data_IF_961540719066
#
_entry.id   IF_961540719066
#
_cell.length_a   1.000
_cell.length_b   1.000
_cell.length_c   1.000
_cell.angle_alpha   90.00
_cell.angle_beta   90.00
_cell.angle_gamma   90.00
#
_symmetry.space_group_name_H-M   'P 1'
#
loop_
_entity.id
_entity.type
_entity.pdbx_description
1 polymer ?
#
# COMPACT_ATOMS: atom_id res chain seq x y z
N UNK A 1 43.40 18.50 3.99
CA UNK A 1 43.16 18.92 2.39
C UNK A 1 41.66 17.63 1.72
N UNK A 2 40.90 17.89 1.42
CA UNK A 2 39.55 17.54 1.18
C UNK A 2 39.88 17.20 -0.11
N UNK A 3 39.61 15.77 -0.74
CA UNK A 3 39.73 15.29 -1.51
C UNK A 3 38.38 15.52 -2.42
N UNK A 4 38.69 16.55 -3.47
CA UNK A 4 37.89 16.91 -4.26
C UNK A 4 37.53 15.44 -5.04
N UNK A 5 36.20 14.93 -4.78
CA UNK A 5 35.79 13.87 -5.62
C UNK A 5 35.07 15.18 -6.67
N UNK A 6 35.20 14.25 -8.31
CA UNK A 6 34.99 14.79 -9.11
C UNK A 6 33.29 14.67 -9.25
N UNK A 7 32.67 15.82 -8.67
CA UNK A 7 31.52 15.89 -8.64
C UNK A 7 31.08 15.79 -10.05
N UNK A 8 30.15 14.80 -10.69
CA UNK A 8 29.01 14.36 -11.99
C UNK A 8 28.07 15.10 -11.38
N UNK A 9 28.15 16.37 -12.37
CA UNK A 9 27.02 17.13 -12.49
C UNK A 9 26.27 16.69 -13.54
N UNK A 10 24.37 16.75 -13.50
CA UNK A 10 23.69 16.45 -13.80
C UNK A 10 22.97 17.51 -14.68
N UNK A 11 21.57 16.96 -15.47
CA UNK A 11 20.78 18.41 -15.77
C UNK A 11 20.63 19.48 -14.82
N UNK A 12 20.77 20.90 -14.81
CA UNK A 12 20.33 21.59 -13.51
C UNK A 12 18.88 21.91 -13.78
N UNK A 13 18.33 21.93 -12.15
CA UNK A 13 16.91 21.98 -12.27
C UNK A 13 16.42 23.25 -11.97
N UNK A 14 14.84 24.07 -12.34
CA UNK A 14 14.66 25.43 -12.38
C UNK A 14 15.13 26.02 -11.07
N UNK A 15 15.07 25.41 -10.37
CA UNK A 15 15.37 26.68 -8.95
C UNK A 15 17.25 26.43 -8.80
N UNK A 16 17.79 26.11 -9.27
CA UNK A 16 19.60 26.32 -10.17
C UNK A 16 19.76 27.11 -10.83
N UNK A 17 18.63 27.20 -12.20
CA UNK A 17 18.60 27.81 -13.70
C UNK A 17 18.24 29.15 -12.97
N UNK A 18 17.29 29.95 -12.20
CA UNK A 18 16.98 30.76 -10.89
C UNK A 18 18.11 31.19 -10.50
N UNK A 19 18.93 30.75 -9.87
CA UNK A 19 19.89 30.87 -8.97
C UNK A 19 21.01 31.73 -10.01
N UNK A 20 21.07 30.57 -10.97
CA UNK A 20 22.42 31.15 -11.71
C UNK A 20 22.19 32.46 -12.88
N UNK A 21 20.77 32.13 -13.20
CA UNK A 21 20.53 34.00 -13.48
C UNK A 21 20.86 35.04 -12.73
N UNK A 22 20.25 35.31 -11.86
CA UNK A 22 20.94 36.27 -10.86
C UNK A 22 22.79 36.55 -11.13
N UNK A 23 23.34 35.61 -11.33
CA UNK A 23 24.39 36.23 -11.59
C UNK A 23 24.85 36.49 -12.77
N UNK A 24 24.31 35.83 -13.92
CA UNK A 24 25.00 35.95 -15.25
C UNK A 24 23.79 36.70 -16.03
N UNK A 25 22.81 37.15 -15.34
CA UNK A 25 21.92 38.39 -16.46
C UNK A 25 22.39 39.58 -16.60
N UNK A 26 22.34 40.04 -18.38
CA UNK A 26 22.87 41.06 -18.92
C UNK A 26 24.10 40.37 -19.42
N UNK A 27 24.63 39.83 -19.00
CA UNK A 27 26.67 39.06 -19.74
C UNK A 27 26.11 38.82 -21.02
N UNK A 28 27.47 39.06 -21.55
CA UNK A 28 27.66 37.79 -23.08
C UNK A 28 28.40 36.33 -22.09
N UNK A 29 28.13 35.16 -23.58
CA UNK A 29 28.36 34.35 -23.26
C UNK A 29 29.75 33.96 -22.56
N UNK A 30 30.54 34.79 -23.57
CA UNK A 30 32.08 34.92 -22.94
C UNK A 30 32.50 35.34 -21.71
N UNK A 31 31.78 35.94 -21.33
CA UNK A 31 31.77 36.78 -20.13
C UNK A 31 31.34 36.00 -18.70
N UNK A 32 29.74 35.25 -19.39
CA UNK A 32 29.33 34.24 -18.19
C UNK A 32 29.88 33.09 -18.01
N UNK A 33 30.45 32.31 -18.84
CA UNK A 33 31.74 31.35 -18.58
C UNK A 33 32.18 31.19 -17.30
N UNK A 34 33.20 32.76 -17.46
CA UNK A 34 34.22 32.55 -15.76
C UNK A 34 33.00 32.57 -14.74
N UNK A 35 32.18 33.16 -14.58
CA UNK A 35 31.42 33.28 -13.67
C UNK A 35 30.38 31.90 -13.22
N UNK A 36 29.71 31.55 -14.42
CA UNK A 36 29.63 30.17 -13.99
C UNK A 36 30.36 29.16 -12.97
N UNK A 37 31.52 28.84 -13.78
CA UNK A 37 32.91 28.27 -13.06
C UNK A 37 33.04 28.46 -11.53
N UNK A 38 33.13 30.24 -11.38
CA UNK A 38 33.12 30.44 -10.09
C UNK A 38 32.11 30.08 -9.47
N UNK A 39 30.66 30.03 -9.67
CA UNK A 39 29.26 29.72 -8.71
C UNK A 39 29.42 28.31 -8.69
N UNK A 40 30.08 27.52 -9.26
CA UNK A 40 30.42 25.85 -9.17
C UNK A 40 31.41 25.75 -8.67
N UNK A 41 31.99 26.02 -8.65
CA UNK A 41 33.53 26.22 -7.43
C UNK A 41 32.78 26.94 -5.82
N UNK A 42 31.67 27.10 -5.85
CA UNK A 42 30.94 27.85 -4.66
C UNK A 42 32.26 29.13 -4.00
N UNK A 43 32.82 30.10 -5.12
CA UNK A 43 33.16 31.26 -4.95
C UNK A 43 32.47 32.18 -4.81
N UNK A 44 31.68 32.86 -5.33
CA UNK A 44 30.69 33.46 -5.72
C UNK A 44 30.01 34.21 -5.09
N UNK A 45 29.28 32.94 -4.14
CA UNK A 45 28.24 32.80 -2.92
C UNK A 45 28.98 33.37 -1.89
N UNK A 46 28.24 33.71 -0.64
CA UNK A 46 28.41 34.29 0.77
C UNK A 46 28.49 32.78 1.24
N UNK A 47 29.67 32.26 2.00
CA UNK A 47 29.59 31.34 2.90
C UNK A 47 28.72 31.65 4.38
N UNK A 48 28.57 32.65 4.41
CA UNK A 48 26.86 32.92 5.67
C UNK A 48 26.00 33.06 5.01
N UNK A 49 25.59 32.69 3.86
CA UNK A 49 24.02 32.77 3.33
C UNK A 49 23.84 31.05 4.00
N UNK A 50 23.15 30.71 4.72
CA UNK A 50 22.50 29.21 5.40
C UNK A 50 21.54 28.88 4.36
N UNK A 51 21.10 29.37 3.60
CA UNK A 51 19.88 29.44 2.38
C UNK A 51 20.43 28.97 1.45
N UNK A 52 21.59 29.20 0.62
CA UNK A 52 22.48 29.03 -0.07
C UNK A 52 22.72 27.29 -0.06
N UNK A 53 22.51 26.45 -1.02
CA UNK A 53 22.62 24.94 -0.44
C UNK A 53 22.99 24.53 -2.29
N UNK A 54 23.29 23.32 -1.94
CA UNK A 54 23.80 22.32 -3.12
C UNK A 54 22.24 21.32 -3.09
N UNK A 55 21.81 20.91 -4.44
CA UNK A 55 21.01 20.50 -4.43
C UNK A 55 21.67 18.50 -4.70
N UNK A 56 20.88 18.15 -3.94
CA UNK A 56 21.16 16.86 -3.62
C UNK A 56 20.70 15.98 -5.07
N UNK A 57 19.95 16.04 -6.06
CA UNK A 57 19.60 15.60 -7.58
C UNK A 57 20.90 15.68 -8.40
N UNK A 58 21.10 17.24 -8.91
CA UNK A 58 22.22 17.60 -9.67
C UNK A 58 23.04 18.29 -9.19
N UNK A 59 23.18 18.60 -7.95
CA UNK A 59 24.73 18.96 -7.35
C UNK A 59 24.87 20.46 -7.59
N UNK A 60 24.03 21.36 -7.73
CA UNK A 60 24.17 22.67 -8.52
C UNK A 60 23.46 23.99 -7.20
N UNK A 61 24.09 24.13 -7.64
CA UNK A 61 23.65 25.54 -6.07
C UNK A 61 22.64 26.02 -5.98
N UNK A 62 21.47 26.03 -5.30
CA UNK A 62 20.88 26.81 -5.83
C UNK A 62 19.71 27.85 -4.18
N UNK A 63 19.07 28.88 -3.93
CA UNK A 63 18.76 29.59 -3.13
C UNK A 63 17.36 28.83 -2.70
N UNK A 64 17.50 28.50 -1.11
CA UNK A 64 15.96 27.94 -0.35
C UNK A 64 15.27 29.02 -0.36
N UNK A 65 13.93 28.67 -0.84
CA UNK A 65 12.97 29.54 -0.82
C UNK A 65 11.71 28.78 0.35
N UNK A 66 11.95 28.07 0.78
CA UNK A 66 11.51 27.20 1.95
C UNK A 66 11.25 27.99 3.35
N UNK A 67 9.98 28.55 3.67
CA UNK A 67 10.41 29.00 5.29
C UNK A 67 10.97 28.43 6.27
N UNK A 68 10.77 26.65 6.17
CA UNK A 68 11.89 26.01 7.48
C UNK A 68 13.56 26.01 6.95
N UNK A 69 13.93 26.57 5.93
CA UNK A 69 15.20 26.22 5.18
C UNK A 69 15.70 24.80 5.16
N UNK A 70 14.83 24.01 4.96
CA UNK A 70 15.55 22.62 4.90
C UNK A 70 15.00 22.06 3.58
N UNK A 71 14.73 22.43 2.20
CA UNK A 71 14.91 21.85 1.12
C UNK A 71 16.24 21.21 0.95
N UNK A 72 16.40 20.53 0.56
CA UNK A 72 17.43 19.55 -0.13
C UNK A 72 17.78 19.15 -1.89
N UNK A 73 16.76 19.92 -2.25
CA UNK A 73 16.52 19.50 -4.00
C UNK A 73 15.84 20.92 -4.23
N UNK A 74 16.20 21.51 -5.40
CA UNK A 74 16.50 22.81 -6.18
C UNK A 74 15.02 23.15 -7.05
N UNK A 75 14.51 21.84 -7.52
CA UNK A 75 13.00 21.67 -7.87
C UNK A 75 12.04 20.67 -7.45
N UNK A 76 11.01 20.69 -8.20
CA UNK A 76 9.90 19.31 -7.65
C UNK A 76 10.64 18.19 -8.61
N UNK A 77 11.13 18.45 -9.75
CA UNK A 77 11.38 17.64 -10.59
C UNK A 77 12.60 16.97 -10.27
N UNK A 78 13.74 17.48 -9.21
CA UNK A 78 14.99 16.90 -9.10
C UNK A 78 14.04 16.27 -7.19
N UNK A 79 13.27 16.76 -7.13
CA UNK A 79 12.83 15.78 -6.06
C UNK A 79 12.52 14.52 -6.43
N UNK A 80 11.30 14.48 -7.27
CA UNK A 80 10.51 12.88 -8.32
C UNK A 80 12.04 12.59 -8.29
N UNK A 81 12.95 12.97 -8.48
CA UNK A 81 14.21 12.35 -9.65
C UNK A 81 14.94 11.09 -8.41
N UNK A 82 15.10 12.17 -7.46
CA UNK A 82 15.92 11.52 -6.28
C UNK A 82 15.05 10.40 -4.94
N UNK A 83 13.64 10.51 -5.20
CA UNK A 83 12.96 9.99 -4.36
C UNK A 83 12.72 8.26 -5.45
N UNK A 84 12.65 8.24 -7.04
CA UNK A 84 12.65 7.02 -8.02
C UNK A 84 13.94 6.61 -7.36
N UNK A 85 14.80 7.53 -7.23
CA UNK A 85 16.49 6.48 -7.29
C UNK A 85 16.54 5.98 -6.16
N UNK A 86 15.89 6.72 -4.59
CA UNK A 86 15.61 6.18 -2.99
C UNK A 86 14.89 4.69 -3.22
N UNK A 87 13.84 5.08 -4.04
CA UNK A 87 12.86 3.84 -4.15
C UNK A 87 13.68 2.51 -5.41
N UNK A 88 14.26 2.99 -6.45
CA UNK A 88 14.97 1.77 -6.78
C UNK A 88 15.60 1.25 -6.24
N UNK A 89 16.62 2.42 -5.42
CA UNK A 89 17.11 1.21 -4.24
C UNK A 89 17.20 0.56 -3.35
N UNK A 90 16.30 1.25 -2.41
CA UNK A 90 15.48 0.37 -1.66
C UNK A 90 14.45 -1.12 -2.06
N UNK A 91 14.30 -0.98 -3.22
CA UNK A 91 13.83 -2.61 -3.66
C UNK A 91 14.52 -3.23 -4.60
N UNK A 92 16.10 -2.65 -4.93
CA UNK A 92 17.28 -3.89 -5.37
C UNK A 92 17.63 -4.39 -3.72
N UNK A 93 17.74 -3.79 -2.72
CA UNK A 93 18.05 -4.01 -1.37
C UNK A 93 17.17 -4.65 -0.62
N UNK A 94 15.74 -4.86 -1.08
CA UNK A 94 14.63 -5.49 -0.58
C UNK A 94 14.81 -7.13 -1.13
N UNK A 95 15.09 -6.57 -2.34
CA UNK A 95 15.26 -8.47 -3.14
C UNK A 95 16.39 -8.97 -3.40
N UNK A 96 17.64 -8.33 -2.47
CA UNK A 96 18.49 -9.06 -1.96
C UNK A 96 18.34 -9.48 -0.73
N UNK A 97 17.71 -8.90 0.60
CA UNK A 97 17.60 -9.36 1.51
C UNK A 97 16.27 -10.77 1.47
N UNK A 98 15.60 -10.27 0.60
CA UNK A 98 14.39 -11.17 1.16
C UNK A 98 14.25 -11.61 -0.71
N UNK A 99 14.41 -12.59 -1.29
CA UNK A 99 14.72 -12.76 -2.99
C UNK A 99 12.89 -13.54 -2.57
N UNK A 100 12.37 -12.64 -3.80
CA UNK A 100 10.56 -13.43 -3.99
C UNK A 100 11.03 -14.49 -3.42
N UNK A 101 10.05 -15.40 -2.79
CA UNK A 101 9.57 -16.51 -2.81
C UNK A 101 9.11 -17.19 -3.80
N UNK A 102 9.36 -18.04 -4.75
CA UNK A 102 8.44 -18.52 -5.88
C UNK A 102 7.79 -18.79 -5.56
N UNK A 103 6.11 -17.79 -6.55
CA UNK A 103 5.04 -18.19 -6.23
C UNK A 103 4.45 -19.34 -6.05
N UNK A 104 4.51 -20.26 -4.43
CA UNK A 104 4.14 -20.82 -4.20
C UNK A 104 2.05 -21.23 -5.08
N UNK A 105 2.12 -21.92 -6.37
CA UNK A 105 0.87 -22.13 -6.81
C UNK A 105 0.24 -22.55 -5.63
N UNK A 106 0.46 -23.93 -5.48
CA UNK A 106 -0.07 -24.53 -4.87
C UNK A 106 -0.96 -24.01 -3.59
N UNK A 107 -0.29 -22.82 -2.15
CA UNK A 107 -0.71 -22.22 -1.46
C UNK A 107 -0.98 -21.37 -1.81
N UNK A 108 -1.05 -20.41 -3.00
CA UNK A 108 -1.91 -19.84 -3.23
C UNK A 108 -3.85 -20.09 -3.64
N UNK A 109 -3.36 -20.91 -4.13
CA UNK A 109 -4.38 -21.98 -4.86
C UNK A 109 -5.51 -22.22 -3.29
N UNK A 110 -4.72 -22.61 -2.24
CA UNK A 110 -5.37 -23.11 -1.00
C UNK A 110 -6.22 -21.53 -0.65
N UNK A 111 -5.63 -20.85 -0.46
CA UNK A 111 -5.68 -19.72 0.26
C UNK A 111 -6.95 -18.84 -1.37
N UNK A 112 -6.91 -18.68 -2.09
CA UNK A 112 -8.19 -18.19 -2.98
C UNK A 112 -8.99 -19.02 -2.95
N UNK A 113 -9.02 -20.46 -2.53
CA UNK A 113 -10.19 -21.37 -3.02
C UNK A 113 -10.98 -21.28 -0.92
N UNK A 114 -10.02 -20.84 -0.34
CA UNK A 114 -10.31 -20.88 1.17
C UNK A 114 -11.00 -19.00 1.21
N UNK A 115 -10.79 -18.00 0.53
CA UNK A 115 -11.58 -16.64 0.54
C UNK A 115 -12.47 -16.68 -0.22
N UNK A 116 -12.88 -16.98 -1.13
CA UNK A 116 -13.31 -16.65 -2.18
C UNK A 116 -15.30 -17.95 -2.79
N UNK A 117 -14.94 -18.93 -1.95
CA UNK A 117 -16.05 -20.14 -2.01
C UNK A 117 -17.25 -19.43 -1.14
N UNK A 118 -18.63 -20.11 -1.97
CA UNK A 118 -19.56 -19.66 -1.23
C UNK A 118 -20.20 -21.09 -0.54
N UNK A 119 -21.05 -20.97 0.42
CA UNK A 119 -21.44 -22.24 1.36
C UNK A 119 -21.22 -23.57 0.94
N UNK A 120 -21.75 -23.94 -0.54
CA UNK A 120 -21.29 -25.18 -0.71
C UNK A 120 -20.35 -25.56 -0.62
N UNK A 121 -19.14 -24.96 -1.57
CA UNK A 121 -17.82 -25.26 -1.32
C UNK A 121 -17.11 -25.39 -0.38
N UNK A 122 -17.34 -24.89 0.77
CA UNK A 122 -16.25 -25.00 2.08
C UNK A 122 -16.13 -26.35 1.86
N UNK A 123 -14.81 -27.06 2.69
CA UNK A 123 -14.75 -28.72 3.22
C UNK A 123 -15.45 -28.72 4.28
N UNK A 124 -16.01 -28.20 5.20
CA UNK A 124 -16.65 -28.66 6.05
C UNK A 124 -17.62 -27.50 6.65
N UNK A 125 -18.44 -27.29 6.88
CA UNK A 125 -19.28 -26.54 7.98
C UNK A 125 -18.32 -26.50 9.12
N UNK A 126 -17.60 -26.70 9.91
CA UNK A 126 -17.03 -26.04 10.95
C UNK A 126 -16.19 -25.43 10.08
N UNK A 127 -14.98 -25.19 9.35
CA UNK A 127 -14.13 -24.95 8.40
C UNK A 127 -15.05 -23.60 8.38
N UNK A 128 -16.11 -23.49 7.56
CA UNK A 128 -16.83 -22.46 7.59
C UNK A 128 -17.26 -21.22 8.44
N UNK A 129 -17.80 -22.10 9.29
CA UNK A 129 -18.06 -20.95 10.54
C UNK A 129 -16.91 -20.35 11.17
N UNK A 130 -15.55 -21.35 11.41
CA UNK A 130 -14.26 -20.58 11.82
C UNK A 130 -13.50 -19.57 11.18
N UNK A 131 -13.76 -19.78 9.68
CA UNK A 131 -13.66 -18.76 8.96
C UNK A 131 -14.85 -17.37 8.66
N UNK A 132 -16.12 -17.72 8.78
CA UNK A 132 -16.87 -16.57 8.67
C UNK A 132 -16.79 -15.61 9.95
N UNK A 133 -16.80 -16.35 11.31
CA UNK A 133 -16.40 -15.93 12.69
C UNK A 133 -15.01 -14.66 12.60
N UNK A 134 -14.22 -14.67 11.14
CA UNK A 134 -13.00 -13.85 11.20
C UNK A 134 -13.87 -12.65 10.34
N UNK A 135 -14.80 -12.78 9.87
CA UNK A 135 -15.74 -11.35 8.52
C UNK A 135 -16.53 -10.84 9.76
N UNK A 136 -17.28 -12.17 9.97
CA UNK A 136 -18.72 -11.59 11.04
C UNK A 136 -18.80 -11.98 12.37
N UNK A 137 -17.80 -11.05 13.02
CA UNK A 137 -18.00 -10.76 14.21
C UNK A 137 -18.98 -10.12 15.09
N UNK A 138 -19.60 -11.32 15.79
CA UNK A 138 -20.81 -11.05 16.67
C UNK A 138 -20.29 -9.34 17.36
N UNK A 139 -20.96 -7.96 17.39
CA UNK A 139 -20.55 -7.03 17.79
C UNK A 139 -21.28 -6.96 19.00
N UNK A 140 -21.38 -6.73 20.54
CA UNK A 140 -22.35 -6.05 21.42
C UNK A 140 -23.47 -4.98 20.61
N UNK A 141 -24.89 -4.64 21.17
CA UNK A 141 -25.92 -3.47 20.38
C UNK A 141 -24.63 -2.36 20.95
N UNK A 142 -24.29 -2.04 21.95
CA UNK A 142 -23.81 -1.13 22.06
C UNK A 142 -22.72 -0.58 21.53
N UNK A 143 -21.52 -1.37 20.73
CA UNK A 143 -20.94 -1.41 19.38
C UNK A 143 -21.64 -1.09 18.34
N UNK A 144 -22.50 -1.49 18.15
CA UNK A 144 -23.20 -1.55 16.51
C UNK A 144 -23.82 -0.28 17.24
N UNK A 145 -24.47 0.51 17.95
CA UNK A 145 -24.62 1.89 17.74
C UNK A 145 -23.70 3.11 17.95
N UNK A 146 -22.49 2.63 18.22
CA UNK A 146 -21.09 3.05 18.04
C UNK A 146 -20.69 3.36 16.69
N UNK A 147 -20.72 1.93 15.93
CA UNK A 147 -20.48 1.70 14.76
C UNK A 147 -21.18 2.81 13.82
N UNK A 148 -22.42 2.70 14.28
CA UNK A 148 -24.16 3.42 13.27
C UNK A 148 -23.49 4.89 13.65
N UNK A 149 -23.26 5.20 15.02
CA UNK A 149 -23.06 6.93 15.12
C UNK A 149 -21.63 7.31 14.50
N UNK A 150 -20.41 6.61 14.49
CA UNK A 150 -19.39 6.82 13.50
C UNK A 150 -19.57 7.43 12.14
N UNK A 151 -20.40 5.88 11.15
CA UNK A 151 -21.01 6.34 10.00
C UNK A 151 -21.86 7.54 9.48
N UNK A 152 -22.62 7.79 10.65
CA UNK A 152 -23.26 9.04 10.41
C UNK A 152 -22.57 9.78 10.51
N UNK A 153 -21.51 10.15 11.15
CA UNK A 153 -20.69 11.10 11.39
C UNK A 153 -19.46 11.13 9.86
N UNK A 154 -19.44 10.42 9.05
CA UNK A 154 -18.70 9.93 8.14
C UNK A 154 -17.28 10.41 8.22
N UNK A 155 -16.98 9.20 9.32
CA UNK A 155 -15.54 9.28 9.71
C UNK A 155 -14.60 8.24 8.92
N UNK A 156 -13.69 8.81 8.47
CA UNK A 156 -12.33 7.85 7.71
C UNK A 156 -11.65 7.21 8.86
N UNK A 157 -11.84 6.08 9.23
CA UNK A 157 -11.08 4.97 10.24
C UNK A 157 -9.88 5.61 10.35
N UNK A 158 -9.74 5.92 11.82
CA UNK A 158 -8.08 5.85 12.29
C UNK A 158 -7.57 4.75 13.00
N UNK A 159 -6.45 4.08 12.48
CA UNK A 159 -5.46 3.10 12.64
C UNK A 159 -5.83 2.04 14.02
N UNK A 160 -5.70 1.56 14.34
CA UNK A 160 -5.53 0.03 15.13
C UNK A 160 -4.78 0.53 16.86
N UNK A 161 -5.03 0.71 17.82
CA UNK A 161 -4.65 0.69 18.81
C UNK A 161 -5.86 0.96 20.28
N UNK A 162 -6.71 0.51 20.93
CA UNK A 162 -6.37 0.48 22.39
C UNK A 162 -6.45 -1.11 22.97
N UNK A 163 -5.91 -1.36 24.03
CA UNK A 163 -6.09 -2.67 24.99
C UNK A 163 -7.28 -2.46 25.63
N UNK A 164 -7.81 -3.70 26.24
CA UNK A 164 -8.82 -3.77 27.24
C UNK A 164 -8.94 -4.37 28.11
N UNK A 165 -9.45 -3.78 29.20
CA UNK A 165 -8.95 -3.96 30.55
C UNK A 165 -9.70 -5.51 31.32
N UNK A 166 -9.41 -6.77 30.28
CA UNK A 166 -9.75 -7.33 30.69
C UNK A 166 -11.58 -8.14 31.08
N UNK A 167 -12.58 -7.00 30.89
CA UNK A 167 -13.82 -7.02 31.74
C UNK A 167 -14.62 -7.57 30.55
N UNK A 168 -15.07 -8.16 29.64
CA UNK A 168 -16.16 -8.55 28.67
C UNK A 168 -17.01 -9.72 28.99
N UNK A 169 -18.41 -8.97 29.22
CA UNK A 169 -19.91 -9.89 29.05
C UNK A 169 -19.69 -10.64 28.09
N UNK A 170 -19.77 -11.76 28.28
CA UNK A 170 -20.33 -12.68 27.23
C UNK A 170 -21.65 -12.53 26.88
N UNK A 171 -22.38 -11.98 26.00
CA UNK A 171 -23.77 -12.36 25.47
C UNK A 171 -24.05 -12.40 24.23
N UNK A 172 -25.26 -13.12 23.75
CA UNK A 172 -25.44 -13.91 22.62
C UNK A 172 -26.30 -13.44 21.39
N UNK A 173 -26.02 -13.52 20.37
CA UNK A 173 -26.36 -13.98 18.82
C UNK A 173 -27.50 -12.72 18.26
N UNK A 174 -26.98 -12.11 17.12
CA UNK A 174 -27.47 -11.50 15.76
C UNK A 174 -26.47 -11.65 14.98
N UNK A 175 -27.11 -12.18 13.65
CA UNK A 175 -26.21 -12.81 12.65
C UNK A 175 -26.40 -11.09 11.83
N UNK A 176 -25.95 -10.85 10.74
CA UNK A 176 -25.32 -9.66 9.89
C UNK A 176 -25.29 -10.53 8.74
N UNK A 177 -26.39 -9.53 7.57
CA UNK A 177 -26.09 -9.86 6.23
C UNK A 177 -26.40 -8.31 5.68
N UNK A 178 -25.62 -8.22 4.92
CA UNK A 178 -26.00 -7.29 4.13
C UNK A 178 -26.38 -6.03 3.81
N UNK A 179 -26.46 -5.38 5.61
CA UNK A 179 -26.91 -3.61 5.86
C UNK A 179 -27.82 -3.82 6.07
N UNK A 180 -29.06 -4.73 6.50
CA UNK A 180 -30.03 -4.59 7.18
C UNK A 180 -30.32 -5.56 7.88
N UNK A 181 -31.04 -5.59 9.24
CA UNK A 181 -31.23 -6.45 10.24
C UNK A 181 -32.65 -7.41 9.72
N UNK A 182 -32.58 -8.22 9.12
CA UNK A 182 -33.30 -9.11 8.89
C UNK A 182 -33.82 -10.11 9.85
N UNK A 183 -34.85 -10.87 9.76
CA UNK A 183 -35.34 -11.96 10.60
C UNK A 183 -34.43 -13.65 9.76
N UNK A 184 -33.38 -14.19 10.24
CA UNK A 184 -32.91 -15.03 9.32
C UNK A 184 -33.99 -16.46 9.81
N UNK A 185 -34.59 -16.82 8.40
CA UNK A 185 -34.93 -17.88 8.37
C UNK A 185 -34.20 -19.11 7.29
N UNK A 186 -33.85 -19.78 8.63
CA UNK A 186 -32.94 -21.20 8.48
C UNK A 186 -34.24 -22.51 7.68
N UNK A 187 -34.09 -22.59 6.12
CA UNK A 187 -34.88 -23.84 5.12
C UNK A 187 -33.86 -24.97 5.13
N UNK A 188 -34.12 -26.04 5.98
CA UNK A 188 -33.49 -27.31 5.52
C UNK A 188 -33.98 -27.72 4.18
N UNK A 189 -33.56 -27.03 2.97
CA UNK A 189 -33.28 -27.49 1.87
C UNK A 189 -32.95 -28.93 0.70
N UNK A 190 -33.96 -29.45 1.11
CA UNK A 190 -33.31 -30.96 0.03
C UNK A 190 -32.01 -31.13 -0.82
N UNK A 191 -31.24 -32.16 -1.01
CA UNK A 191 -29.68 -31.78 -1.88
C UNK A 191 -30.33 -31.14 -3.42
N UNK A 192 -30.69 -31.95 -4.07
CA UNK A 192 -31.82 -32.00 -5.04
C UNK A 192 -32.08 -30.17 -5.15
N UNK A 193 -33.00 -29.75 -4.13
CA UNK A 193 -33.39 -28.30 -4.39
C UNK A 193 -32.24 -26.75 -4.79
N UNK A 194 -31.20 -27.62 -3.60
CA UNK A 194 -29.51 -27.09 -3.71
C UNK A 194 -29.10 -26.90 -5.16
N UNK A 195 -28.88 -28.41 -5.59
CA UNK A 195 -28.45 -28.47 -6.83
C UNK A 195 -29.20 -27.70 -7.96
N UNK A 196 -30.54 -27.75 -7.67
CA UNK A 196 -31.51 -26.44 -8.75
C UNK A 196 -31.11 -25.33 -8.64
N UNK A 197 -31.18 -24.62 -7.25
CA UNK A 197 -30.97 -23.14 -6.94
C UNK A 197 -29.48 -23.05 -7.50
N UNK A 198 -28.52 -23.88 -7.27
CA UNK A 198 -27.09 -23.52 -7.76
C UNK A 198 -26.78 -23.14 -9.24
N UNK A 199 -27.32 -24.52 -9.76
CA UNK A 199 -27.24 -24.45 -11.19
C UNK A 199 -28.50 -23.13 -11.78
N UNK A 200 -29.71 -22.54 -11.35
CA UNK A 200 -30.54 -21.37 -11.47
C UNK A 200 -29.20 -20.33 -11.24
N UNK A 201 -28.86 -20.07 -10.20
CA UNK A 201 -27.88 -18.89 -10.17
C UNK A 201 -26.48 -19.06 -10.97
N UNK A 202 -25.93 -19.95 -10.89
CA UNK A 202 -24.33 -19.82 -11.62
C UNK A 202 -23.86 -20.78 -12.86
N UNK A 203 -25.00 -21.29 -13.31
CA UNK A 203 -25.27 -22.22 -14.68
C UNK A 203 -24.55 -23.31 -14.75
N UNK A 204 -24.67 -24.68 -15.08
CA UNK A 204 -23.99 -25.61 -15.04
C UNK A 204 -22.85 -26.01 -15.21
N UNK A 205 -22.59 -24.95 -16.19
CA UNK A 205 -20.92 -25.50 -16.65
C UNK A 205 -19.95 -24.76 -15.72
N UNK A 206 -20.41 -24.03 -14.75
CA UNK A 206 -19.39 -23.19 -13.37
C UNK A 206 -20.21 -24.32 -12.49
N UNK A 207 -20.88 -24.90 -12.02
CA UNK A 207 -21.20 -25.63 -11.05
C UNK A 207 -20.53 -27.68 -11.19
N UNK A 208 -20.34 -27.53 -12.46
CA UNK A 208 -19.53 -28.55 -12.91
C UNK A 208 -18.16 -28.21 -12.56
N UNK A 209 -17.60 -27.36 -12.86
CA UNK A 209 -16.28 -26.58 -12.88
C UNK A 209 -15.82 -27.23 -11.12
N UNK A 210 -16.48 -26.41 -10.39
CA UNK A 210 -16.02 -25.88 -8.66
C UNK A 210 -16.48 -27.34 -7.93
N UNK A 211 -17.36 -27.75 -8.71
CA UNK A 211 -17.41 -29.57 -8.10
C UNK A 211 -16.28 -29.72 -8.69
N UNK A 212 -15.72 -29.94 -9.34
CA UNK A 212 -14.61 -31.09 -9.74
C UNK A 212 -12.98 -29.90 -9.42
N UNK A 213 -13.27 -28.74 -9.13
CA UNK A 213 -11.94 -28.24 -8.43
C UNK A 213 -11.98 -28.78 -6.53
N UNK A 214 -13.62 -28.91 -5.98
CA UNK A 214 -13.82 -29.22 -4.99
C UNK A 214 -13.21 -30.58 -4.50
N UNK A 215 -13.68 -31.37 -5.49
CA UNK A 215 -12.80 -32.92 -5.31
C UNK A 215 -11.04 -33.00 -5.64
N UNK A 216 -10.51 -31.82 -6.33
CA UNK A 216 -9.28 -31.88 -6.45
C UNK A 216 -8.40 -31.64 -5.46
N UNK A 217 -9.12 -30.18 -4.52
CA UNK A 217 -8.96 -29.77 -3.53
C UNK A 217 -9.03 -30.63 -2.08
N UNK A 218 -10.33 -31.69 -2.51
CA UNK A 218 -9.95 -32.37 -1.27
C UNK A 218 -9.12 -33.62 -1.23
N UNK A 219 -8.67 -34.39 -2.06
CA UNK A 219 -7.89 -34.85 -2.50
C UNK A 219 -6.48 -34.69 -2.03
N UNK A 220 -5.86 -33.04 -2.26
CA UNK A 220 -4.71 -32.80 -2.08
C UNK A 220 -5.34 -32.17 -0.39
N UNK A 221 -5.69 -32.19 -0.02
CA UNK A 221 -6.07 -32.03 2.07
C UNK A 221 -5.11 -33.47 2.42
N UNK A 222 -5.98 -34.51 2.03
CA UNK A 222 -5.61 -35.73 2.50
C UNK A 222 -4.10 -36.03 2.44
N UNK A 223 -3.67 -35.88 1.57
CA UNK A 223 -2.69 -36.18 1.13
C UNK A 223 -1.65 -34.98 1.69
N UNK A 224 -1.80 -34.06 2.83
CA UNK A 224 -0.81 -32.74 3.29
C UNK A 224 -1.24 -33.11 4.99
N UNK A 225 -2.21 -33.75 5.29
CA UNK A 225 -3.12 -34.38 6.93
C UNK A 225 -3.07 -35.89 7.04
N UNK A 226 -2.31 -36.38 6.49
CA UNK A 226 -2.18 -37.72 6.43
C UNK A 226 -0.76 -37.96 6.20
#
# INVERSE_FOLDING_TARGET
MTKTAKTAYKNPGTGAIEFARQHVEGLTIKEALPVIERLLKGKLHDPADKRIKRCAYCDYYYRDKTRPNNSKTCSRECKIAIDTLKRAKKRADAALLKPEKDRDIKKEMYTYYAYWLEYPYYISEHYMLRRAHNHERPFAPDKLAQIDAAKQRGYKRKGYARPTDGSDKVHVRGLRYKHSYGEVTTTQMERTEIDQYLIGKYGDKKLKMERWRAVQFAAVKSAYIG
#
